data_IF_955991170734
#
_entry.id   IF_955991170734
#
_cell.length_a   1.000
_cell.length_b   1.000
_cell.length_c   1.000
_cell.angle_alpha   90.00
_cell.angle_beta   90.00
_cell.angle_gamma   90.00
#
_symmetry.space_group_name_H-M   'P 1'
#
loop_
_entity.id
_entity.type
_entity.pdbx_description
1 polymer ?
#
# COMPACT_ATOMS: atom_id res chain seq x y z
N UNK A 1 -55.38 -12.71 -18.68
CA UNK A 1 -55.28 -11.16 -18.13
C UNK A 1 -53.87 -11.37 -17.34
N UNK A 2 -52.89 -11.34 -18.21
CA UNK A 2 -50.87 -11.27 -18.14
C UNK A 2 -51.06 -9.80 -17.64
N UNK A 3 -50.37 -9.68 -16.23
CA UNK A 3 -49.88 -8.22 -16.22
C UNK A 3 -48.26 -8.17 -15.82
N UNK A 4 -47.92 -8.04 -17.17
CA UNK A 4 -46.43 -7.95 -17.28
C UNK A 4 -46.24 -6.86 -16.58
N UNK A 5 -44.94 -6.60 -15.45
CA UNK A 5 -44.53 -5.96 -14.48
C UNK A 5 -43.64 -5.62 -15.50
N UNK A 6 -43.68 -3.50 -15.51
CA UNK A 6 -42.54 -2.94 -16.22
C UNK A 6 -41.03 -3.48 -15.85
N UNK A 7 -40.19 -3.65 -16.43
CA UNK A 7 -38.49 -3.94 -16.84
C UNK A 7 -38.24 -2.63 -16.36
N UNK A 8 -37.77 -2.42 -15.19
CA UNK A 8 -36.79 -0.98 -14.69
C UNK A 8 -35.82 -0.64 -15.97
N UNK A 9 -35.95 0.48 -16.41
CA UNK A 9 -34.30 0.63 -16.95
C UNK A 9 -33.30 1.48 -16.22
N UNK A 10 -32.08 0.95 -16.66
CA UNK A 10 -31.36 2.21 -16.38
C UNK A 10 -29.99 1.23 -15.23
N UNK A 11 -30.31 0.08 -15.14
CA UNK A 11 -28.65 -0.21 -14.50
C UNK A 11 -27.64 -1.04 -15.25
N UNK A 12 -26.22 -0.65 -15.40
CA UNK A 12 -25.52 -1.32 -15.61
C UNK A 12 -25.61 -2.29 -15.63
N UNK A 13 -25.92 -3.24 -16.56
CA UNK A 13 -25.52 -4.88 -16.61
C UNK A 13 -23.92 -5.29 -15.96
N UNK A 14 -24.13 -6.05 -15.03
CA UNK A 14 -22.72 -6.25 -14.11
C UNK A 14 -21.52 -6.66 -14.68
N UNK A 15 -22.11 -7.11 -16.13
CA UNK A 15 -20.90 -7.79 -17.20
C UNK A 15 -20.44 -6.46 -17.63
N UNK A 16 -21.15 -5.19 -17.54
CA UNK A 16 -20.68 -3.81 -18.68
C UNK A 16 -19.07 -3.33 -17.31
N UNK A 17 -20.21 -3.36 -16.37
CA UNK A 17 -18.84 -2.73 -15.12
C UNK A 17 -17.70 -3.74 -15.00
N UNK A 18 -18.30 -4.92 -15.24
CA UNK A 18 -16.85 -5.99 -15.09
C UNK A 18 -15.80 -5.28 -16.15
N UNK A 19 -16.09 -4.93 -17.06
CA UNK A 19 -15.38 -4.81 -19.09
C UNK A 19 -14.89 -3.41 -18.03
N UNK A 20 -15.67 -2.77 -17.74
CA UNK A 20 -14.93 -1.00 -17.33
C UNK A 20 -14.07 -1.23 -16.48
N UNK A 21 -14.25 -1.97 -15.40
CA UNK A 21 -13.21 -2.29 -14.09
C UNK A 21 -12.05 -2.80 -14.29
N UNK A 22 -11.79 -3.99 -15.68
CA UNK A 22 -10.91 -4.39 -16.39
C UNK A 22 -10.14 -3.39 -17.38
N UNK A 23 -10.92 -2.60 -18.05
CA UNK A 23 -10.13 -1.63 -18.50
C UNK A 23 -9.06 -0.46 -17.89
N UNK A 24 -10.06 -0.42 -16.90
CA UNK A 24 -9.44 0.70 -16.18
C UNK A 24 -8.32 0.40 -15.18
N UNK A 25 -8.05 -0.94 -14.99
CA UNK A 25 -6.99 -1.85 -14.25
C UNK A 25 -6.40 -1.67 -14.89
N UNK A 26 -6.02 -2.15 -16.33
CA UNK A 26 -4.93 -2.35 -17.21
C UNK A 26 -4.60 -1.34 -17.42
N UNK A 27 -4.63 0.33 -17.49
CA UNK A 27 -4.81 1.35 -17.62
C UNK A 27 -3.78 1.95 -16.55
N UNK A 28 -4.70 1.75 -15.20
CA UNK A 28 -3.99 1.92 -13.94
C UNK A 28 -2.69 1.44 -13.56
N UNK A 29 -2.82 0.08 -13.90
CA UNK A 29 -1.34 -1.11 -14.14
C UNK A 29 0.05 -0.33 -14.71
N UNK A 30 -0.86 0.48 -16.32
CA UNK A 30 0.57 0.76 -17.10
C UNK A 30 1.28 1.92 -16.48
N UNK A 31 0.24 2.78 -15.92
CA UNK A 31 0.78 4.09 -15.21
C UNK A 31 1.37 3.66 -14.11
N UNK A 32 1.60 2.72 -13.12
CA UNK A 32 1.90 2.15 -11.85
C UNK A 32 3.74 1.89 -13.08
N UNK A 33 3.65 1.33 -13.56
CA UNK A 33 4.65 0.77 -14.42
C UNK A 33 5.98 1.80 -15.46
N UNK A 34 5.09 2.87 -15.44
CA UNK A 34 5.68 4.21 -15.71
C UNK A 34 5.84 4.88 -14.53
N UNK A 35 5.02 5.11 -13.99
CA UNK A 35 5.60 5.81 -12.55
C UNK A 35 6.88 5.15 -11.88
N UNK A 36 7.41 3.85 -11.74
CA UNK A 36 8.54 3.67 -10.98
C UNK A 36 9.82 4.25 -11.87
N UNK A 37 9.61 4.52 -13.00
CA UNK A 37 10.60 5.45 -13.96
C UNK A 37 11.37 6.46 -13.19
N UNK A 38 10.34 6.86 -12.63
CA UNK A 38 10.39 8.68 -12.00
C UNK A 38 12.07 8.44 -11.14
N UNK A 39 12.92 9.30 -11.53
CA UNK A 39 14.13 9.25 -10.30
C UNK A 39 14.59 10.64 -10.15
N UNK A 40 15.02 10.79 -8.87
CA UNK A 40 15.21 12.06 -8.42
C UNK A 40 14.28 13.78 -8.53
N UNK A 41 14.14 14.82 -7.88
CA UNK A 41 13.81 15.21 -8.00
C UNK A 41 13.23 16.05 -8.96
N UNK A 42 13.91 15.97 -10.43
CA UNK A 42 13.60 16.18 -11.89
C UNK A 42 12.17 15.95 -12.05
N UNK A 43 12.12 15.09 -11.97
CA UNK A 43 11.13 14.31 -12.39
C UNK A 43 9.51 13.84 -11.40
N UNK A 44 9.93 14.85 -10.43
CA UNK A 44 8.76 15.18 -9.50
C UNK A 44 7.37 15.66 -10.11
N UNK A 45 7.31 16.72 -11.06
CA UNK A 45 6.51 17.34 -11.70
C UNK A 45 5.55 16.55 -12.91
N UNK A 46 6.70 15.38 -13.36
CA UNK A 46 6.14 14.58 -14.03
C UNK A 46 5.41 13.49 -13.73
N UNK A 47 5.91 12.85 -12.50
CA UNK A 47 5.11 11.75 -11.85
C UNK A 47 4.33 12.27 -11.14
N UNK A 48 3.97 13.43 -10.67
CA UNK A 48 2.44 13.95 -9.96
C UNK A 48 1.91 13.99 -11.15
N UNK A 49 1.86 14.62 -12.85
CA UNK A 49 0.57 14.37 -13.45
C UNK A 49 0.50 12.84 -13.38
N UNK A 50 1.40 12.26 -13.66
CA UNK A 50 0.75 10.54 -13.80
C UNK A 50 0.24 10.42 -12.29
N UNK A 51 0.28 10.58 -11.93
CA UNK A 51 -0.51 10.50 -10.46
C UNK A 51 -2.45 11.11 -10.38
N UNK A 52 -2.32 12.44 -11.08
CA UNK A 52 -2.91 12.51 -11.51
C UNK A 52 -4.11 12.07 -12.68
N UNK A 53 -3.39 11.79 -13.20
CA UNK A 53 -4.40 10.79 -14.29
C UNK A 53 -4.91 9.06 -13.53
N UNK A 54 -4.09 8.94 -12.36
CA UNK A 54 -4.23 7.86 -11.83
C UNK A 54 -5.30 7.92 -10.91
N UNK A 55 -5.43 9.20 -10.23
CA UNK A 55 -6.33 8.96 -9.39
C UNK A 55 -7.63 10.01 -9.94
N UNK A 56 -7.69 10.03 -11.16
CA UNK A 56 -9.32 10.56 -12.21
C UNK A 56 -10.07 9.15 -12.42
N UNK A 57 -8.69 7.74 -13.14
CA UNK A 57 -8.91 6.68 -13.15
C UNK A 57 -9.88 6.30 -12.10
N UNK A 58 -8.91 6.35 -10.92
CA UNK A 58 -8.88 5.87 -9.56
C UNK A 58 -10.80 6.35 -9.28
N UNK A 59 -10.79 7.36 -9.19
CA UNK A 59 -12.29 8.44 -8.75
C UNK A 59 -13.32 7.73 -10.00
N UNK A 60 -13.25 7.12 -10.80
CA UNK A 60 -14.32 6.52 -11.98
C UNK A 60 -14.55 5.13 -11.28
N UNK A 61 -13.30 4.63 -10.54
CA UNK A 61 -13.74 2.97 -9.58
C UNK A 61 -14.68 3.31 -8.66
N UNK A 62 -14.21 4.51 -7.76
CA UNK A 62 -14.17 4.52 -6.65
C UNK A 62 -16.32 4.80 -6.89
N UNK A 63 -16.26 5.91 -7.53
CA UNK A 63 -17.93 5.47 -8.17
C UNK A 63 -18.83 4.58 -8.61
N UNK A 64 -17.49 4.06 -9.25
CA UNK A 64 -18.38 2.65 -9.74
C UNK A 64 -18.45 1.34 -8.72
N UNK A 65 -17.99 1.84 -7.66
CA UNK A 65 -17.75 0.71 -6.28
C UNK A 65 -18.96 1.13 -5.34
N UNK A 66 -19.40 2.57 -5.61
CA UNK A 66 -20.86 3.23 -4.96
C UNK A 66 -21.95 2.96 -5.41
N UNK A 67 -21.90 3.15 -6.75
CA UNK A 67 -22.94 2.52 -7.31
C UNK A 67 -23.52 1.46 -7.84
N UNK A 68 -22.03 0.59 -8.41
CA UNK A 68 -22.87 -0.97 -8.71
C UNK A 68 -23.14 -1.13 -7.19
N UNK A 69 -24.65 -2.32 -8.18
CA UNK A 69 -25.22 -3.77 -6.96
C UNK A 69 -23.80 -4.32 -6.12
N UNK A 70 -24.50 -4.86 -5.17
CA UNK A 70 -23.58 -6.14 -4.57
C UNK A 70 -22.71 -7.42 -5.75
N UNK A 71 -21.62 -7.56 -5.97
CA UNK A 71 -21.00 -8.56 -7.71
C UNK A 71 -19.81 -8.76 -6.57
N UNK A 72 -19.77 -9.95 -7.09
CA UNK A 72 -18.98 -10.93 -6.06
C UNK A 72 -17.56 -10.77 -7.36
N UNK A 73 -17.88 -11.10 -8.51
CA UNK A 73 -17.25 -10.65 -9.26
C UNK A 73 -16.02 -9.18 -9.63
N UNK A 74 -16.89 -8.08 -9.64
CA UNK A 74 -16.32 -6.77 -9.29
C UNK A 74 -15.16 -6.78 -7.74
N UNK A 75 -15.43 -7.48 -6.76
CA UNK A 75 -14.68 -7.98 -5.70
C UNK A 75 -13.63 -8.57 -6.35
N UNK A 76 -13.78 -9.38 -6.77
CA UNK A 76 -12.40 -10.56 -7.13
C UNK A 76 -11.77 -9.37 -8.26
N UNK A 77 -12.55 -9.25 -9.31
CA UNK A 77 -11.61 -8.40 -10.00
C UNK A 77 -10.95 -7.46 -9.58
N UNK A 78 -11.54 -6.75 -8.88
CA UNK A 78 -10.72 -5.51 -8.21
C UNK A 78 -9.63 -5.81 -7.22
N UNK A 79 -9.58 -7.07 -6.26
CA UNK A 79 -8.68 -7.43 -5.67
C UNK A 79 -7.50 -8.26 -6.45
N UNK A 80 -8.11 -8.58 -7.40
CA UNK A 80 -6.84 -9.03 -8.69
C UNK A 80 -6.09 -8.07 -9.26
N UNK A 81 -6.77 -6.80 -9.27
CA UNK A 81 -5.47 -5.95 -10.04
C UNK A 81 -5.09 -4.71 -8.50
N UNK A 82 -5.74 -4.53 -7.54
CA UNK A 82 -5.18 -4.12 -6.48
C UNK A 82 -3.61 -4.97 -5.85
N UNK A 83 -3.91 -5.92 -6.39
CA UNK A 83 -2.45 -7.23 -6.12
C UNK A 83 -1.46 -6.63 -6.57
N UNK A 84 -1.92 -6.68 -8.34
CA UNK A 84 -1.13 -6.71 -9.23
C UNK A 84 -0.62 -4.97 -9.40
N UNK A 85 -1.06 -4.04 -8.97
CA UNK A 85 -0.44 -2.84 -8.81
C UNK A 85 0.66 -2.54 -7.82
N UNK A 86 0.56 -3.29 -6.82
CA UNK A 86 1.45 -3.74 -5.40
C UNK A 86 2.66 -4.91 -6.30
N UNK A 87 2.42 -5.81 -6.36
CA UNK A 87 3.19 -5.92 -6.96
C UNK A 87 4.05 -6.03 -8.28
N UNK A 88 3.46 -4.90 -9.03
CA UNK A 88 4.39 -4.34 -10.25
C UNK A 88 5.15 -3.24 -9.58
N UNK A 89 5.32 -2.59 -8.59
CA UNK A 89 6.28 -1.58 -8.34
C UNK A 89 6.71 -2.20 -6.81
N UNK A 90 6.19 -3.13 -6.03
CA UNK A 90 7.03 -3.97 -4.82
C UNK A 90 8.70 -3.76 -5.14
N UNK A 91 9.05 -4.32 -6.58
CA UNK A 91 10.89 -4.59 -6.94
C UNK A 91 11.06 -3.23 -7.13
N UNK A 92 10.51 -2.15 -7.44
CA UNK A 92 11.09 -1.05 -7.55
C UNK A 92 12.04 -0.15 -6.19
N UNK A 93 13.03 0.50 -6.48
CA UNK A 93 13.22 1.40 -5.51
C UNK A 93 12.51 2.08 -4.66
N UNK A 94 12.70 2.91 -3.58
CA UNK A 94 11.42 3.29 -3.28
C UNK A 94 11.88 5.19 -3.59
N UNK A 95 11.17 5.76 -3.92
CA UNK A 95 11.04 7.39 -4.84
C UNK A 95 10.51 8.30 -3.95
N UNK A 96 9.39 8.03 -3.07
CA UNK A 96 8.81 9.10 -2.47
C UNK A 96 9.21 9.63 -1.06
N UNK A 97 9.77 8.73 -0.49
CA UNK A 97 10.22 8.29 1.08
C UNK A 97 11.69 7.33 1.11
N UNK A 98 12.34 8.11 1.57
CA UNK A 98 13.28 7.01 1.90
C UNK A 98 13.88 6.38 3.10
N UNK A 99 12.53 6.74 4.35
CA UNK A 99 12.31 5.97 5.27
C UNK A 99 12.59 4.31 5.78
N UNK A 100 12.09 3.71 4.77
CA UNK A 100 12.29 2.19 4.62
C UNK A 100 13.65 1.86 5.33
N UNK A 101 14.67 2.37 4.75
CA UNK A 101 16.06 2.40 5.17
C UNK A 101 16.34 2.59 6.48
N UNK A 102 15.49 3.39 7.01
CA UNK A 102 15.41 3.22 8.73
C UNK A 102 14.88 2.00 9.13
N UNK A 103 13.70 1.60 8.58
CA UNK A 103 13.26 0.47 9.09
C UNK A 103 14.20 -0.77 9.21
N UNK A 104 14.58 -0.84 8.43
CA UNK A 104 15.59 -2.22 7.96
C UNK A 104 17.02 -1.88 9.08
N UNK A 105 17.39 -0.84 9.04
CA UNK A 105 18.75 -0.13 9.91
C UNK A 105 18.21 -0.49 11.17
N UNK A 106 16.77 0.20 11.87
CA UNK A 106 16.60 -0.12 13.33
C UNK A 106 16.43 -1.71 13.56
N UNK A 107 15.74 -2.43 12.81
CA UNK A 107 15.27 -3.83 12.63
C UNK A 107 16.63 -4.83 13.16
N UNK A 108 18.08 -4.05 12.62
CA UNK A 108 19.00 -4.53 12.59
C UNK A 108 19.90 -4.20 13.42
N UNK A 109 20.03 -2.40 14.08
CA UNK A 109 20.11 -2.24 15.50
C UNK A 109 20.02 -3.49 16.77
N UNK A 110 18.70 -3.51 17.14
CA UNK A 110 17.93 -4.37 17.37
C UNK A 110 17.91 -6.08 17.85
N UNK A 111 18.83 -6.87 16.76
CA UNK A 111 19.17 -7.75 15.80
C UNK A 111 20.68 -7.64 17.08
N UNK A 112 21.57 -7.02 17.41
CA UNK A 112 22.35 -6.91 18.00
C UNK A 112 22.56 -6.51 19.71
N UNK A 113 21.36 -6.75 19.88
CA UNK A 113 20.70 -6.52 21.17
C UNK A 113 20.43 -4.91 21.84
N UNK A 114 20.99 -3.87 20.81
CA UNK A 114 21.33 -2.84 20.95
C UNK A 114 19.64 -2.01 21.09
N UNK A 115 19.24 -1.02 21.97
CA UNK A 115 18.05 -0.57 21.97
C UNK A 115 18.26 0.89 20.90
N UNK A 116 17.47 0.80 19.97
CA UNK A 116 17.65 1.93 18.93
C UNK A 116 17.01 3.22 19.21
N UNK A 117 16.64 3.55 20.15
CA UNK A 117 16.30 4.67 21.00
C UNK A 117 17.33 5.42 21.24
N UNK A 118 18.32 4.38 21.49
CA UNK A 118 19.98 5.21 22.30
C UNK A 118 20.20 6.26 21.41
N UNK A 119 20.80 5.28 19.87
CA UNK A 119 21.88 6.32 19.59
C UNK A 119 21.40 6.45 17.96
N UNK A 120 21.53 7.49 17.51
CA UNK A 120 22.01 7.90 15.94
C UNK A 120 22.16 7.18 14.89
N UNK A 121 22.06 6.91 13.65
CA UNK A 121 23.15 5.78 13.20
C UNK A 121 24.30 6.39 12.66
N UNK A 122 24.70 7.38 12.80
CA UNK A 122 26.01 7.90 12.97
C UNK A 122 26.93 7.77 13.93
N UNK A 123 26.18 7.25 14.79
CA UNK A 123 27.27 7.21 16.38
C UNK A 123 28.08 6.08 16.19
N UNK A 124 29.37 6.37 16.79
CA UNK A 124 30.66 5.50 16.70
C UNK A 124 30.17 4.06 17.42
N UNK A 125 29.74 3.99 18.43
CA UNK A 125 28.61 2.85 19.04
C UNK A 125 28.32 1.81 17.99
N UNK A 126 27.89 2.32 16.54
CA UNK A 126 27.21 1.39 15.59
C UNK A 126 27.86 1.25 14.22
N UNK A 127 29.37 1.53 14.46
CA UNK A 127 30.24 1.38 13.30
C UNK A 127 30.34 -0.09 12.81
N UNK A 128 30.12 -1.42 13.50
CA UNK A 128 30.17 -2.48 13.16
C UNK A 128 29.07 -3.00 12.83
N UNK A 129 27.49 -2.20 12.46
CA UNK A 129 26.30 -2.70 12.26
C UNK A 129 26.56 -1.94 10.58
N UNK A 130 27.35 -0.94 10.00
CA UNK A 130 27.27 -0.34 8.89
C UNK A 130 27.60 -0.78 7.86
N UNK A 131 27.07 -1.16 6.80
CA UNK A 131 27.32 -1.51 5.53
C UNK A 131 27.19 -0.88 4.33
N UNK A 132 27.43 -1.09 3.35
CA UNK A 132 27.19 -0.42 2.24
C UNK A 132 25.80 -0.17 1.20
N UNK A 133 24.63 -0.33 1.82
CA UNK A 133 23.69 -1.53 0.98
C UNK A 133 22.48 -0.19 1.88
N UNK A 134 22.12 -0.48 3.02
CA UNK A 134 21.39 0.29 4.53
C UNK A 134 21.70 1.54 4.58
N UNK A 135 22.95 1.67 5.00
CA UNK A 135 23.96 2.77 5.78
C UNK A 135 23.68 3.99 5.20
N UNK A 136 24.15 3.67 3.97
CA UNK A 136 24.11 5.47 2.99
C UNK A 136 23.04 5.99 2.88
N UNK A 137 21.87 5.36 2.75
CA UNK A 137 20.83 5.28 2.26
C UNK A 137 19.59 5.81 3.63
N UNK A 138 20.20 6.04 4.84
CA UNK A 138 19.30 6.20 6.03
C UNK A 138 19.03 7.87 5.85
N UNK A 139 17.60 8.50 5.72
CA UNK A 139 17.78 9.50 6.20
C UNK A 139 17.96 10.21 7.15
N UNK A 140 18.51 11.30 7.34
CA UNK A 140 18.89 11.68 9.01
C UNK A 140 19.61 11.82 9.77
N UNK A 141 20.72 10.81 9.18
CA UNK A 141 21.45 9.70 10.16
C UNK A 141 22.24 10.14 10.98
N UNK A 142 22.85 11.37 10.63
CA UNK A 142 23.99 12.23 11.48
C UNK A 142 22.69 12.95 12.68
N UNK A 143 21.84 13.20 12.91
CA UNK A 143 21.24 13.80 14.06
C UNK A 143 19.98 13.34 14.85
N UNK A 144 19.27 12.64 13.95
CA UNK A 144 18.19 11.39 14.33
C UNK A 144 18.28 10.29 15.16
N UNK A 145 17.29 10.24 15.95
CA UNK A 145 17.05 8.84 16.88
C UNK A 145 16.06 8.45 16.08
N UNK A 146 16.04 6.92 16.48
CA UNK A 146 14.69 6.37 16.02
C UNK A 146 13.67 7.41 16.62
N UNK A 147 12.42 7.63 15.96
CA UNK A 147 10.92 8.43 16.37
C UNK A 147 9.85 6.69 15.79
N UNK A 148 10.19 6.14 16.12
CA UNK A 148 8.98 5.08 15.62
C UNK A 148 8.53 3.97 17.01
N UNK A 149 7.15 4.18 16.75
CA UNK A 149 6.72 3.92 18.09
C UNK A 149 7.29 1.72 18.72
N UNK A 150 7.33 1.28 19.46
CA UNK A 150 7.32 0.41 20.02
C UNK A 150 6.97 -1.15 19.21
N UNK A 151 5.59 -0.75 18.56
CA UNK A 151 5.22 -2.07 17.89
C UNK A 151 5.58 -1.84 16.66
N UNK A 152 6.31 -0.55 15.84
CA UNK A 152 6.37 -0.41 14.60
C UNK A 152 8.01 -1.17 14.54
N UNK A 153 8.73 -0.63 15.79
CA UNK A 153 10.05 -1.38 16.10
C UNK A 153 9.96 -2.45 16.05
N UNK A 154 9.21 -3.50 16.98
CA UNK A 154 9.05 -4.91 16.43
C UNK A 154 8.65 -5.23 16.00
N UNK A 155 8.08 -4.73 14.84
CA UNK A 155 7.97 -5.33 13.10
C UNK A 155 8.78 -5.28 12.85
N UNK A 156 9.86 -4.27 12.62
CA UNK A 156 11.26 -4.01 12.01
C UNK A 156 12.01 -4.82 12.67
N UNK A 157 12.13 -5.30 13.84
CA UNK A 157 12.67 -6.44 14.48
C UNK A 157 12.25 -7.85 13.64
N UNK A 158 11.06 -7.96 13.74
CA UNK A 158 11.06 -8.99 13.26
C UNK A 158 11.26 -9.45 11.71
N UNK A 159 10.82 -8.63 11.46
CA UNK A 159 11.12 -8.66 9.71
C UNK A 159 12.10 -9.01 9.31
N UNK A 160 13.65 -8.18 9.69
CA UNK A 160 14.79 -8.46 9.46
C UNK A 160 15.56 -9.47 9.87
N UNK A 161 14.67 -10.65 10.79
CA UNK A 161 15.17 -12.15 11.17
C UNK A 161 14.79 -12.66 9.80
N UNK A 162 14.15 -12.21 9.17
CA UNK A 162 14.22 -13.20 7.88
C UNK A 162 14.44 -12.56 6.66
N UNK A 163 14.22 -11.05 6.38
CA UNK A 163 15.70 -10.69 5.67
C UNK A 163 15.42 -9.66 5.78
N UNK A 164 17.31 -8.81 5.38
CA UNK A 164 17.44 -7.01 6.00
C UNK A 164 17.40 -6.50 4.48
N UNK A 165 17.09 -6.93 3.42
CA UNK A 165 16.30 -6.47 2.43
C UNK A 165 15.33 -5.42 2.01
N UNK A 166 15.39 -4.56 1.62
CA UNK A 166 14.24 -3.40 1.31
C UNK A 166 13.00 -3.91 0.43
N UNK A 167 13.07 -4.69 -0.12
CA UNK A 167 11.66 -5.47 -0.78
C UNK A 167 11.20 -6.24 0.53
N UNK A 168 11.52 -6.84 0.97
CA UNK A 168 11.29 -7.88 2.23
C UNK A 168 10.83 -6.83 3.06
N UNK A 169 11.09 -5.89 3.70
CA UNK A 169 10.44 -4.61 4.73
C UNK A 169 9.48 -4.35 3.82
N UNK A 170 8.93 -3.57 2.76
CA UNK A 170 7.80 -3.19 1.57
C UNK A 170 6.93 -4.53 1.53
N UNK A 171 7.27 -5.92 1.48
CA UNK A 171 6.61 -6.83 1.61
C UNK A 171 5.89 -7.00 2.90
N UNK A 172 6.43 -7.23 3.79
CA UNK A 172 5.80 -7.05 5.25
C UNK A 172 4.86 -5.94 5.10
N UNK A 173 5.39 -4.35 4.95
CA UNK A 173 4.33 -3.15 5.20
C UNK A 173 2.39 -3.99 3.92
N UNK A 174 3.33 -4.36 2.71
CA UNK A 174 1.78 -4.89 2.33
C UNK A 174 0.93 -6.34 2.58
N UNK A 175 1.79 -7.16 3.73
CA UNK A 175 0.97 -8.51 4.52
C UNK A 175 -0.15 -7.61 5.29
N UNK A 176 0.61 -6.28 6.12
CA UNK A 176 -0.34 -5.75 7.06
C UNK A 176 -1.51 -4.89 6.25
N UNK A 177 -0.89 -4.77 5.23
CA UNK A 177 -1.83 -4.06 4.05
C UNK A 177 -3.27 -4.87 3.70
N UNK A 178 -2.97 -6.04 3.60
CA UNK A 178 -3.57 -7.05 2.96
C UNK A 178 -4.62 -7.16 4.42
N UNK A 179 -4.13 -7.71 5.60
CA UNK A 179 -4.86 -7.66 6.74
C UNK A 179 -5.70 -6.65 6.39
N UNK A 180 -5.63 -5.43 6.49
CA UNK A 180 -6.20 -4.20 6.75
C UNK A 180 -7.31 -4.66 5.72
N UNK A 181 -7.02 -4.63 4.05
CA UNK A 181 -8.20 -4.89 3.43
C UNK A 181 -8.81 -5.90 3.71
N UNK A 182 -8.85 -7.16 4.42
CA UNK A 182 -9.44 -8.68 4.37
C UNK A 182 -10.58 -7.44 6.21
N UNK A 183 -9.90 -7.10 6.46
CA UNK A 183 -10.47 -6.34 7.93
C UNK A 183 -11.97 -5.44 7.43
N UNK A 184 -11.26 -4.60 6.54
CA UNK A 184 -12.77 -3.58 5.74
C UNK A 184 -13.75 -4.54 4.88
N UNK A 185 -12.98 -5.53 4.26
CA UNK A 185 -14.40 -6.26 3.93
C UNK A 185 -15.17 -6.82 4.47
N UNK A 186 -14.65 -7.59 5.88
CA UNK A 186 -15.17 -7.50 7.14
C UNK A 186 -16.29 -6.60 7.53
N UNK A 187 -15.70 -5.33 7.73
CA UNK A 187 -16.74 -4.47 8.16
C UNK A 187 -17.50 -3.89 7.60
N UNK A 188 -16.93 -3.52 6.11
CA UNK A 188 -18.24 -3.62 4.86
C UNK A 188 -19.82 -4.40 5.19
N UNK A 189 -19.11 -5.70 5.31
CA UNK A 189 -20.20 -7.14 5.24
C UNK A 189 -21.31 -6.79 6.57
N UNK A 190 -20.55 -6.35 7.93
CA UNK A 190 -21.30 -5.91 9.56
C UNK A 190 -22.35 -5.05 9.22
N UNK A 191 -21.84 -4.23 8.40
CA UNK A 191 -22.60 -2.91 8.06
C UNK A 191 -23.46 -2.74 6.75
N UNK A 192 -23.72 -4.71 6.50
CA UNK A 192 -24.76 -4.54 5.51
C UNK A 192 -24.32 -4.13 4.20
N UNK A 193 -22.98 -3.64 3.86
CA UNK A 193 -22.70 -2.52 2.71
C UNK A 193 -21.46 -3.40 1.86
N UNK A 194 -22.12 -3.22 0.43
CA UNK A 194 -21.21 -3.90 -0.74
C UNK A 194 -20.02 -4.62 -0.88
N UNK A 195 -19.38 -5.19 -0.34
CA UNK A 195 -18.34 -5.71 -0.42
C UNK A 195 -17.05 -5.11 -1.17
N UNK A 196 -17.62 -4.79 -2.15
CA UNK A 196 -17.10 -4.59 -3.75
C UNK A 196 -16.41 -2.73 -3.28
N UNK A 197 -17.15 -2.08 -2.38
CA UNK A 197 -16.83 -0.84 -1.70
C UNK A 197 -15.21 -0.86 -1.19
N UNK A 198 -14.74 -1.77 -0.62
CA UNK A 198 -13.24 -2.11 -0.25
C UNK A 198 -12.14 -1.29 -1.20
N UNK A 199 -12.83 -1.59 -2.92
CA UNK A 199 -11.56 -1.30 -4.03
C UNK A 199 -12.17 0.31 -3.92
N UNK A 200 -12.30 1.38 -3.39
CA UNK A 200 -12.01 2.58 -2.45
C UNK A 200 -10.79 2.85 -1.79
N UNK A 201 -10.51 2.05 -0.92
CA UNK A 201 -9.21 1.99 -0.46
C UNK A 201 -8.26 1.08 -1.19
N UNK A 202 -8.45 0.27 -1.77
CA UNK A 202 -7.32 -1.20 -2.25
C UNK A 202 -6.96 -0.49 -4.02
N UNK A 203 -7.73 0.50 -4.02
CA UNK A 203 -7.31 1.36 -5.60
C UNK A 203 -6.76 2.57 -5.25
N UNK A 204 -6.54 2.84 -3.88
CA UNK A 204 -6.26 4.43 -4.11
C UNK A 204 -4.63 4.95 -4.16
N UNK A 205 -4.39 5.22 -5.38
CA UNK A 205 -3.17 5.13 -6.25
C UNK A 205 -2.24 5.77 -4.34
N UNK A 206 -2.56 7.25 -3.80
CA UNK A 206 -1.34 7.10 -2.36
C UNK A 206 -1.45 5.66 -2.00
N UNK A 207 -2.13 4.55 -1.42
CA UNK A 207 -2.40 3.80 -0.57
C UNK A 207 -1.21 3.30 -1.26
N UNK A 208 -1.24 2.27 -2.68
CA UNK A 208 -0.28 1.66 -3.63
C UNK A 208 0.89 2.29 -3.89
N UNK A 209 1.37 3.36 -4.29
CA UNK A 209 2.20 4.59 -4.21
C UNK A 209 3.43 4.60 -2.54
N UNK A 210 2.37 4.70 -1.65
CA UNK A 210 3.35 4.68 -0.58
C UNK A 210 3.18 3.20 0.72
N UNK A 211 2.51 2.19 0.48
CA UNK A 211 2.78 1.10 1.01
C UNK A 211 3.67 0.30 0.05
N UNK A 212 3.61 0.19 -1.29
CA UNK A 212 4.09 -1.43 -2.03
C UNK A 212 5.15 -0.01 -2.68
N UNK A 213 5.35 0.89 -3.29
CA UNK A 213 6.24 1.51 -3.44
C UNK A 213 7.31 2.19 -2.42
N UNK A 214 7.07 2.63 -1.59
CA UNK A 214 8.05 3.61 -0.38
C UNK A 214 8.04 2.83 0.88
N UNK A 215 6.75 1.46 1.34
CA UNK A 215 7.14 0.78 2.34
C UNK A 215 6.79 1.43 3.59
N UNK A 216 5.92 2.53 3.44
CA UNK A 216 5.70 3.55 4.91
C UNK A 216 5.20 2.50 6.11
N UNK A 217 5.17 2.65 6.97
CA UNK A 217 5.13 2.00 8.41
C UNK A 217 3.20 1.99 8.49
N UNK A 218 2.78 3.16 7.78
CA UNK A 218 1.51 3.25 8.39
C UNK A 218 0.63 2.05 7.68
N UNK A 219 0.76 1.50 6.72
CA UNK A 219 0.09 -0.11 6.70
C UNK A 219 0.27 -0.49 8.48
N UNK A 220 0.91 -0.70 9.03
CA UNK A 220 0.60 -1.46 10.65
C UNK A 220 -0.06 -0.93 10.99
N UNK A 221 -0.31 0.38 11.45
CA UNK A 221 -1.52 1.22 11.72
C UNK A 221 -2.70 0.84 11.34
N UNK A 222 -2.76 0.83 10.40
CA UNK A 222 -4.32 1.26 9.35
C UNK A 222 -4.80 -0.33 9.49
N UNK A 223 -3.71 -1.85 9.42
CA UNK A 223 -4.34 -2.46 9.96
C UNK A 223 -4.65 -2.69 11.73
N UNK A 224 -4.34 -2.73 12.42
CA UNK A 224 -4.61 -2.67 13.59
C UNK A 224 -5.52 -1.73 14.18
N UNK A 225 -5.83 -0.51 13.48
CA UNK A 225 -7.46 -0.33 13.75
C UNK A 225 -8.33 -0.48 13.03
N UNK A 226 -8.66 -1.05 11.69
CA UNK A 226 -9.35 -1.52 11.09
C UNK A 226 -9.63 -2.88 12.00
N UNK A 227 -8.61 -3.58 12.34
CA UNK A 227 -9.03 -5.01 13.41
C UNK A 227 -9.75 -4.52 14.47
N UNK A 228 -9.38 -3.47 15.13
CA UNK A 228 -9.63 -3.05 16.09
C UNK A 228 -11.20 -2.80 16.15
N UNK A 229 -11.84 -1.90 15.18
CA UNK A 229 -12.92 -1.64 15.02
C UNK A 229 -13.80 -3.22 14.45
N UNK A 230 -13.57 -4.51 14.03
CA UNK A 230 -14.14 -5.64 13.77
C UNK A 230 -14.21 -6.21 14.95
N UNK A 231 -13.81 -6.44 16.05
CA UNK A 231 -13.39 -6.62 17.14
C UNK A 231 -14.82 -6.27 18.10
#
# INVERSE_FOLDING_TARGET
MTKDSPATPGGLRANRIAIVLIVLGIASLLLYRMGVRAEGTKDIVWFLKLVGVQTMLYAAVAWLSLCARQSRSLLIIGLVFAALFRLSILFSPPYLSDDVYRYVWDGRVQAAAINPYRYIPADQSLVSLRDEKIYPKINRREYARTIYPPVAEAVFFLTTRLSESVTWMKATMIGFEALAIWAIIQLLASFGLARQRVLIYAWHPLVVWEFAGSGHLDAIAIAFIALALLA
#
